data_IF_283557316594
#
_entry.id   IF_283557316594
#
_cell.length_a   1.000
_cell.length_b   1.000
_cell.length_c   1.000
_cell.angle_alpha   90.00
_cell.angle_beta   90.00
_cell.angle_gamma   90.00
#
_symmetry.space_group_name_H-M   'P 1'
#
loop_
_entity.id
_entity.type
_entity.pdbx_description
1 polymer ?
#
# COMPACT_ATOMS: atom_id res chain seq x y z
N UNK A 1 -3.31 -40.22 38.50
CA UNK A 1 -3.17 -38.85 39.11
C UNK A 1 -1.96 -38.17 37.80
N UNK A 2 -1.18 -39.36 37.36
CA UNK A 2 -0.31 -38.56 36.16
C UNK A 2 -0.97 -38.72 34.98
N UNK A 3 -2.29 -39.38 34.45
CA UNK A 3 -2.56 -39.34 33.52
C UNK A 3 -3.45 -38.26 32.89
N UNK A 4 -4.12 -38.21 33.89
CA UNK A 4 -4.47 -36.58 34.13
C UNK A 4 -4.22 -35.51 33.62
N UNK A 5 -3.02 -35.31 34.34
CA UNK A 5 -2.48 -34.25 33.89
C UNK A 5 -1.24 -34.39 33.00
N UNK A 6 -1.22 -34.74 32.16
CA UNK A 6 -0.62 -35.36 31.02
C UNK A 6 -1.86 -35.03 29.98
N UNK A 7 -2.71 -35.38 29.45
CA UNK A 7 -4.33 -34.60 28.91
C UNK A 7 -4.47 -33.22 28.98
N UNK A 8 -4.01 -33.27 30.11
CA UNK A 8 -4.15 -31.52 30.63
C UNK A 8 -3.51 -31.02 29.51
N UNK A 9 -1.96 -30.74 29.86
CA UNK A 9 -0.67 -30.71 29.17
C UNK A 9 -0.93 -30.70 27.43
N UNK A 10 -1.18 -31.40 27.47
CA UNK A 10 -1.95 -32.09 25.65
C UNK A 10 -2.97 -31.01 25.33
N UNK A 11 -3.86 -30.76 26.33
CA UNK A 11 -5.18 -29.69 25.59
C UNK A 11 -4.82 -28.23 25.40
N UNK A 12 -3.83 -27.90 26.51
CA UNK A 12 -3.08 -27.16 27.11
C UNK A 12 -2.28 -26.08 25.52
N UNK A 13 -1.45 -27.33 25.17
CA UNK A 13 -0.44 -27.26 23.96
C UNK A 13 -1.42 -26.84 22.83
N UNK A 14 -2.04 -27.79 22.64
CA UNK A 14 -3.29 -27.77 21.54
C UNK A 14 -4.14 -26.36 20.98
N UNK A 15 -4.59 -25.57 22.37
CA UNK A 15 -5.01 -24.36 22.62
C UNK A 15 -4.33 -23.55 21.82
N UNK A 16 -2.86 -23.62 22.66
CA UNK A 16 -1.98 -22.81 22.60
C UNK A 16 -1.32 -22.13 21.06
N UNK A 17 -1.24 -23.93 20.03
CA UNK A 17 -1.19 -23.80 18.95
C UNK A 17 -2.18 -23.52 17.97
N UNK A 18 -3.27 -23.41 18.46
CA UNK A 18 -4.46 -23.08 17.38
C UNK A 18 -4.42 -21.27 17.37
N UNK A 19 -3.93 -20.58 18.71
CA UNK A 19 -3.73 -19.43 19.10
C UNK A 19 -2.52 -18.46 18.56
N UNK A 20 -2.09 -19.89 18.08
CA UNK A 20 -0.80 -19.39 17.19
C UNK A 20 -0.62 -18.83 15.87
N UNK A 21 -2.14 -19.91 15.33
CA UNK A 21 -2.43 -19.94 14.00
C UNK A 21 -2.98 -18.26 13.62
N UNK A 22 -3.82 -17.73 14.52
CA UNK A 22 -4.45 -16.17 14.14
C UNK A 22 -3.62 -15.02 14.28
N UNK A 23 -2.13 -15.81 13.98
CA UNK A 23 -1.74 -14.19 14.15
C UNK A 23 -1.75 -14.14 12.41
N UNK A 24 -2.95 -13.14 11.95
CA UNK A 24 -2.91 -12.61 10.62
C UNK A 24 -1.60 -11.85 10.27
N UNK A 25 -0.47 -12.50 9.84
CA UNK A 25 0.53 -11.17 8.85
C UNK A 25 -0.28 -10.36 8.20
N UNK A 26 -0.40 -9.41 8.16
CA UNK A 26 -1.33 -8.15 7.28
C UNK A 26 0.23 -7.80 6.49
N UNK A 27 -0.19 -8.61 4.71
CA UNK A 27 1.00 -8.23 3.93
C UNK A 27 0.98 -6.43 3.59
N UNK A 28 2.26 -5.92 3.88
CA UNK A 28 2.39 -4.51 3.57
C UNK A 28 1.60 -3.81 2.19
N UNK A 29 0.75 -3.14 1.97
CA UNK A 29 0.80 -2.59 0.91
C UNK A 29 1.56 -2.25 0.06
N UNK A 30 1.47 -2.67 -1.33
CA UNK A 30 2.75 -2.35 -2.53
C UNK A 30 2.56 -1.04 -2.95
N UNK A 31 3.13 -0.12 -2.52
CA UNK A 31 3.60 1.44 -2.84
C UNK A 31 4.12 1.91 -4.50
N UNK A 32 3.12 2.67 -5.14
CA UNK A 32 3.74 3.08 -6.25
C UNK A 32 3.46 4.45 -6.07
N UNK A 33 4.55 5.09 -6.39
CA UNK A 33 4.71 6.74 -6.80
C UNK A 33 4.61 6.52 -8.28
N UNK A 34 4.13 7.85 -8.17
CA UNK A 34 3.17 8.81 -9.75
C UNK A 34 4.07 10.25 -9.35
N UNK A 35 5.25 10.06 -9.80
CA UNK A 35 6.67 11.32 -10.11
C UNK A 35 6.47 12.02 -11.42
N UNK A 36 6.01 12.73 -11.75
CA UNK A 36 5.67 14.03 -12.84
C UNK A 36 5.59 15.47 -12.94
N UNK A 37 5.06 16.08 -14.22
CA UNK A 37 5.06 17.50 -13.70
C UNK A 37 3.37 17.72 -13.26
N UNK A 38 2.64 18.74 -14.40
CA UNK A 38 1.52 19.14 -14.09
C UNK A 38 0.50 18.52 -15.07
N UNK A 39 1.07 17.25 -15.72
CA UNK A 39 -0.06 16.42 -16.38
C UNK A 39 -0.26 15.43 -14.94
N UNK A 40 1.23 14.73 -14.09
CA UNK A 40 0.71 13.85 -13.22
C UNK A 40 -0.21 14.32 -11.83
N UNK A 41 -0.01 16.39 -11.62
CA UNK A 41 -1.06 16.68 -10.64
C UNK A 41 -2.36 16.65 -11.13
N UNK A 42 -2.34 16.56 -12.49
CA UNK A 42 -3.91 16.99 -12.90
C UNK A 42 -4.05 18.35 -12.87
N UNK A 43 -3.52 19.14 -13.34
CA UNK A 43 -3.30 20.72 -14.05
C UNK A 43 -4.73 20.79 -14.18
N UNK A 44 -5.54 22.01 -13.96
CA UNK A 44 -6.55 22.29 -14.41
C UNK A 44 -8.18 21.24 -14.07
N UNK A 45 -7.56 20.27 -13.70
CA UNK A 45 -8.91 19.46 -13.37
C UNK A 45 -9.31 19.97 -12.00
N UNK A 46 -10.91 19.78 -11.59
CA UNK A 46 -11.86 20.05 -10.42
C UNK A 46 -11.53 18.94 -9.37
N UNK A 47 -11.01 18.56 -9.38
CA UNK A 47 -10.64 17.02 -8.35
C UNK A 47 -8.95 16.39 -8.83
N UNK A 48 -8.30 17.11 -8.55
CA UNK A 48 -7.29 16.08 -8.97
C UNK A 48 -6.93 14.60 -8.13
N UNK A 49 -7.35 14.90 -6.85
CA UNK A 49 -7.22 13.40 -6.60
C UNK A 49 -7.58 12.44 -7.21
N UNK A 50 -9.25 12.74 -7.84
CA UNK A 50 -9.62 11.31 -8.27
C UNK A 50 -9.82 11.49 -9.89
N UNK A 51 -9.59 12.75 -10.43
CA UNK A 51 -9.67 12.60 -12.11
C UNK A 51 -8.20 12.13 -12.32
N UNK A 52 -7.27 12.58 -11.44
CA UNK A 52 -5.57 12.60 -12.42
C UNK A 52 -5.96 11.64 -12.52
N UNK A 53 -4.93 11.03 -13.34
CA UNK A 53 -4.33 9.65 -13.94
C UNK A 53 -4.24 8.62 -12.52
N UNK A 54 -3.08 9.25 -11.30
CA UNK A 54 -2.77 8.80 -10.62
C UNK A 54 -4.21 8.23 -9.50
N UNK A 55 -5.11 9.45 -9.58
CA UNK A 55 -6.06 8.93 -8.94
C UNK A 55 -7.09 7.68 -9.80
N UNK A 56 -7.02 7.74 -10.80
CA UNK A 56 -8.01 6.83 -11.59
C UNK A 56 -6.90 5.64 -11.44
N UNK A 57 -5.79 5.42 -11.41
CA UNK A 57 -4.89 4.38 -11.11
C UNK A 57 -5.37 3.47 -10.11
N UNK A 58 -5.13 4.13 -8.93
CA UNK A 58 -6.05 3.87 -7.34
C UNK A 58 -7.04 3.20 -7.38
N UNK A 59 -7.86 3.59 -8.32
CA UNK A 59 -9.21 3.32 -8.60
C UNK A 59 -9.72 1.91 -9.12
N UNK A 60 -8.60 2.11 -10.20
CA UNK A 60 -8.42 0.31 -11.23
C UNK A 60 -7.68 -0.51 -10.38
N UNK A 61 -6.67 -0.49 -9.12
CA UNK A 61 -5.91 -1.24 -8.63
C UNK A 61 -6.67 -1.38 -7.09
N UNK A 62 -7.53 -1.36 -6.79
CA UNK A 62 -7.99 -0.64 -5.35
C UNK A 62 -7.22 -0.72 -4.33
N UNK A 63 -7.61 -0.73 -3.46
CA UNK A 63 -6.90 0.11 -1.79
C UNK A 63 -6.51 -1.31 -1.03
N UNK A 64 -6.78 -2.54 -1.72
CA UNK A 64 -6.81 -4.27 -0.57
C UNK A 64 -4.88 -3.81 -0.74
N UNK A 65 -4.09 -4.19 -1.97
CA UNK A 65 -3.17 -4.47 -2.26
C UNK A 65 -2.10 -3.00 -2.50
N UNK A 66 -2.81 -2.24 -2.95
CA UNK A 66 -1.87 -0.98 -3.34
C UNK A 66 -1.95 0.28 -2.62
N UNK A 67 -1.03 0.85 -3.07
CA UNK A 67 -1.23 2.18 -2.48
C UNK A 67 -0.58 3.19 -3.39
N UNK A 68 -1.19 3.81 -4.13
CA UNK A 68 -0.97 5.10 -5.06
C UNK A 68 -0.92 6.73 -4.34
N UNK A 69 0.42 6.84 -4.78
CA UNK A 69 0.67 8.57 -4.40
C UNK A 69 0.54 9.56 -5.62
N UNK A 70 0.15 10.67 -5.70
CA UNK A 70 0.49 11.58 -6.74
C UNK A 70 1.53 12.48 -6.24
N UNK A 71 2.80 12.56 -6.94
CA UNK A 71 4.05 13.09 -6.42
C UNK A 71 3.99 14.20 -7.85
N UNK A 72 2.97 14.50 -8.52
CA UNK A 72 3.00 15.66 -9.24
C UNK A 72 3.51 17.30 -9.07
N UNK A 73 4.20 17.92 -9.71
CA UNK A 73 4.55 19.38 -9.01
C UNK A 73 4.40 19.96 -10.57
N UNK A 74 3.89 20.89 -10.75
CA UNK A 74 3.49 21.83 -11.69
C UNK A 74 5.09 22.50 -12.51
N UNK A 75 5.27 22.70 -14.04
CA UNK A 75 6.73 22.96 -14.12
C UNK A 75 7.50 22.81 -13.98
N UNK A 76 7.77 21.19 -13.18
CA UNK A 76 8.70 20.71 -12.90
C UNK A 76 9.31 19.71 -13.87
N UNK A 77 10.61 19.91 -14.59
CA UNK A 77 11.47 19.39 -15.11
C UNK A 77 12.74 18.29 -14.67
N UNK A 78 13.13 17.17 -15.38
CA UNK A 78 13.94 15.87 -14.75
C UNK A 78 15.42 16.89 -14.50
N UNK A 79 16.17 17.90 -15.29
CA UNK A 79 16.87 18.52 -15.17
C UNK A 79 16.85 19.89 -15.16
N UNK A 80 17.23 20.58 -13.94
CA UNK A 80 17.88 21.85 -13.85
C UNK A 80 19.17 22.81 -14.86
N UNK A 81 18.69 23.51 -15.50
CA UNK A 81 19.66 23.71 -16.81
C UNK A 81 20.14 23.10 -17.54
N UNK A 82 19.39 22.73 -18.42
CA UNK A 82 20.31 21.28 -19.37
C UNK A 82 20.02 22.68 -20.85
N UNK A 83 19.35 23.68 -20.56
CA UNK A 83 19.62 24.76 -21.78
C UNK A 83 18.83 23.90 -23.34
N UNK A 84 18.36 22.89 -22.86
CA UNK A 84 17.35 22.38 -24.09
C UNK A 84 16.22 22.21 -23.32
N UNK A 85 15.18 22.74 -24.43
CA UNK A 85 13.82 22.30 -23.62
C UNK A 85 13.28 20.57 -24.18
N UNK A 86 12.80 20.26 -23.06
CA UNK A 86 12.65 18.47 -22.10
C UNK A 86 14.03 17.87 -21.91
#
# INVERSE_FOLDING_TARGET
MKQTKFYWSVIVIAMMAFALTSLSVSAQKQKISCAGNSITYGYELSDPYNQSYPGQLRTLLGSTNWAVGNFGDSGRTTLKGSGYSY
#
